data_IF_351151300397
#
_entry.id   IF_351151300397
#
_cell.length_a   1.000
_cell.length_b   1.000
_cell.length_c   1.000
_cell.angle_alpha   90.00
_cell.angle_beta   90.00
_cell.angle_gamma   90.00
#
_symmetry.space_group_name_H-M   'P 1'
#
loop_
_entity.id
_entity.type
_entity.pdbx_description
1 polymer ?
#
# COMPACT_ATOMS: atom_id res chain seq x y z
N UNK A 1 9.37 0.18 2.33
CA UNK A 1 8.40 0.45 1.64
C UNK A 1 8.26 0.49 0.66
N UNK A 2 9.00 -0.28 -0.58
CA UNK A 2 8.62 -0.29 -2.07
C UNK A 2 8.04 -1.11 -2.63
N UNK A 3 7.63 -2.39 -2.05
CA UNK A 3 6.78 -3.39 -3.14
C UNK A 3 5.33 -3.54 -2.00
N UNK A 4 4.77 -2.69 -1.54
CA UNK A 4 3.74 -2.52 -0.98
C UNK A 4 2.72 -1.25 -2.13
N UNK A 5 3.60 -0.26 -1.83
CA UNK A 5 3.36 1.14 -3.16
C UNK A 5 3.17 0.74 -4.38
N UNK A 6 3.85 -0.28 -4.63
CA UNK A 6 4.56 -0.48 -6.37
C UNK A 6 3.35 -0.35 -7.01
N UNK A 7 3.77 0.35 -8.33
CA UNK A 7 2.16 0.33 -9.07
C UNK A 7 3.08 0.24 -10.56
N UNK A 8 3.57 0.99 -10.63
CA UNK A 8 3.97 0.71 -12.36
C UNK A 8 4.83 -0.42 -13.27
N UNK A 9 5.45 -1.36 -12.09
CA UNK A 9 6.10 -3.06 -12.19
C UNK A 9 4.50 -3.39 -12.35
N UNK A 10 3.88 -3.88 -11.38
CA UNK A 10 2.80 -4.57 -11.72
C UNK A 10 2.00 -4.62 -12.58
N UNK A 11 1.85 -2.94 -13.09
CA UNK A 11 0.78 -2.58 -14.09
C UNK A 11 1.52 -3.30 -15.38
N UNK A 12 2.65 -3.00 -15.35
CA UNK A 12 3.16 -3.37 -16.58
C UNK A 12 2.81 -4.97 -17.14
N UNK A 13 3.76 -5.70 -15.66
CA UNK A 13 3.50 -7.36 -16.12
C UNK A 13 2.25 -8.32 -15.56
N UNK A 14 1.25 -7.61 -15.50
CA UNK A 14 -0.11 -7.97 -14.74
C UNK A 14 -1.16 -7.91 -16.13
N UNK A 15 -2.11 -8.41 -16.98
CA UNK A 15 -2.46 -8.13 -17.84
C UNK A 15 -3.90 -8.53 -17.50
N UNK A 16 -4.71 -9.39 -16.64
CA UNK A 16 -5.85 -9.91 -16.16
C UNK A 16 -6.12 -9.17 -15.19
N UNK A 17 -7.54 -9.26 -14.55
CA UNK A 17 -7.91 -8.27 -13.38
C UNK A 17 -7.53 -9.08 -12.11
N UNK A 18 -7.36 -10.49 -12.36
CA UNK A 18 -7.38 -11.19 -10.48
C UNK A 18 -6.32 -11.08 -10.84
N UNK A 19 -5.07 -10.89 -11.85
CA UNK A 19 -4.00 -10.54 -11.50
C UNK A 19 -3.24 -9.41 -10.51
N UNK A 20 -3.91 -8.34 -10.92
CA UNK A 20 -3.37 -6.99 -10.55
C UNK A 20 -3.33 -6.75 -9.04
N UNK A 21 -1.88 -6.11 -8.99
CA UNK A 21 -2.39 -5.85 -7.42
C UNK A 21 -3.18 -4.77 -6.92
N UNK A 22 -3.40 -4.61 -5.22
CA UNK A 22 -3.85 -3.18 -4.89
C UNK A 22 -4.13 -2.07 -5.03
N UNK A 23 -2.70 -1.78 -5.27
CA UNK A 23 -2.03 -0.25 -5.80
C UNK A 23 -2.78 -0.20 -7.60
N UNK A 24 -2.58 -1.15 -8.33
CA UNK A 24 -2.86 -1.01 -9.43
C UNK A 24 -4.48 -1.43 -9.75
N UNK A 25 -5.19 -1.98 -9.15
CA UNK A 25 -6.89 -2.44 -8.85
C UNK A 25 -7.34 -0.80 -8.86
N UNK A 26 -6.63 0.17 -7.85
CA UNK A 26 -7.29 1.37 -6.94
C UNK A 26 -6.88 2.17 -8.45
N UNK A 27 -5.51 2.15 -9.11
CA UNK A 27 -5.41 3.09 -9.78
C UNK A 27 -6.07 2.89 -11.22
N UNK A 28 -7.09 1.77 -11.44
CA UNK A 28 -7.16 1.33 -12.58
C UNK A 28 -9.41 1.99 -12.51
N UNK A 29 -9.11 1.71 -11.34
CA UNK A 29 -10.69 2.79 -11.24
C UNK A 29 -10.99 3.99 -11.77
N UNK A 30 -11.81 3.56 -12.93
CA UNK A 30 -11.98 4.69 -14.23
C UNK A 30 -13.37 4.60 -14.41
N UNK A 31 -13.86 5.34 -14.08
CA UNK A 31 -15.51 5.71 -14.03
C UNK A 31 -15.42 6.80 -15.44
N UNK A 32 -16.54 6.74 -16.08
CA UNK A 32 -16.92 8.11 -16.78
C UNK A 32 -17.20 9.82 -16.41
N UNK A 33 -17.24 9.40 -15.01
CA UNK A 33 -16.90 10.47 -13.79
C UNK A 33 -16.11 9.94 -13.06
N UNK A 34 -15.24 10.74 -12.38
CA UNK A 34 -14.24 11.05 -11.31
C UNK A 34 -15.05 10.43 -10.15
N UNK A 35 -15.06 9.04 -9.72
CA UNK A 35 -15.26 9.04 -8.31
C UNK A 35 -14.28 8.63 -7.25
N UNK A 36 -14.09 10.24 -6.58
CA UNK A 36 -13.22 10.24 -5.90
C UNK A 36 -13.86 9.40 -4.25
N UNK A 37 -14.83 9.38 -4.00
CA UNK A 37 -15.25 8.80 -2.84
C UNK A 37 -14.60 7.25 -3.13
N UNK A 38 -14.50 6.64 -4.40
CA UNK A 38 -14.74 5.09 -4.33
C UNK A 38 -13.26 4.73 -4.11
N UNK A 39 -12.27 6.10 -4.60
CA UNK A 39 -10.62 5.86 -4.67
C UNK A 39 -9.99 6.43 -3.51
N UNK A 40 -10.74 7.03 -2.63
CA UNK A 40 -10.42 7.33 -1.50
C UNK A 40 -10.89 6.28 -0.40
N UNK A 41 -11.79 5.55 -0.64
CA UNK A 41 -11.98 4.60 0.35
C UNK A 41 -11.25 3.57 0.23
N UNK A 42 -11.35 2.87 -1.05
CA UNK A 42 -10.16 1.69 -1.50
C UNK A 42 -8.67 2.29 -1.01
N UNK A 43 -8.38 3.99 -0.88
CA UNK A 43 -6.90 4.19 -0.15
C UNK A 43 -6.57 3.76 0.80
N UNK A 44 -7.97 4.03 1.54
CA UNK A 44 -8.17 3.85 3.10
C UNK A 44 -8.32 2.26 3.41
N UNK A 45 -8.85 1.38 2.54
CA UNK A 45 -8.75 0.06 2.65
C UNK A 45 -7.29 -0.58 2.69
N UNK A 46 -6.30 0.14 1.66
CA UNK A 46 -5.13 -0.50 1.11
C UNK A 46 -4.12 -0.31 2.53
N UNK A 47 -4.56 0.65 3.32
CA UNK A 47 -3.80 1.14 4.23
C UNK A 47 -4.22 0.22 5.63
N UNK A 48 -5.23 -0.28 5.51
CA UNK A 48 -5.37 -0.98 7.14
C UNK A 48 -4.32 -2.06 7.50
N UNK A 49 -3.96 -3.03 6.00
CA UNK A 49 -3.18 -4.36 6.44
C UNK A 49 -1.59 -3.51 7.19
N UNK A 50 -1.10 -2.29 6.92
CA UNK A 50 0.21 -1.48 6.97
C UNK A 50 -0.04 -1.66 8.59
N UNK A 51 -1.28 -0.64 9.14
CA UNK A 51 -1.55 -0.37 10.35
C UNK A 51 -1.41 -1.56 10.86
N UNK A 52 -2.06 -2.71 10.35
CA UNK A 52 -2.41 -3.60 11.42
C UNK A 52 -1.02 -4.50 11.81
N UNK A 53 -0.39 -4.48 10.65
CA UNK A 53 1.30 -5.03 11.22
C UNK A 53 2.33 -3.97 12.05
N UNK A 54 2.09 -2.96 12.32
CA UNK A 54 2.47 -1.61 12.76
C UNK A 54 1.99 -1.89 13.57
N UNK A 55 1.05 -2.28 14.52
CA UNK A 55 0.33 -2.31 15.67
C UNK A 55 0.75 -3.89 16.45
N UNK A 56 1.18 -4.65 15.76
CA UNK A 56 1.44 -5.85 15.88
C UNK A 56 3.08 -5.62 16.63
N UNK A 57 3.55 -5.23 15.58
CA UNK A 57 5.62 -4.86 15.85
C UNK A 57 5.85 -3.69 16.52
N UNK A 58 4.68 -2.86 16.45
CA UNK A 58 5.16 -1.14 16.97
C UNK A 58 6.43 -1.27 18.02
N UNK A 59 6.39 -1.99 18.83
CA UNK A 59 7.63 -1.88 20.05
C UNK A 59 8.74 -2.34 19.49
N UNK A 60 8.25 -3.30 18.67
CA UNK A 60 10.37 -3.93 17.88
C UNK A 60 10.45 -3.01 16.97
N UNK A 61 9.74 -2.25 15.95
CA UNK A 61 9.67 -1.27 15.01
C UNK A 61 10.16 0.02 15.89
N UNK A 62 9.73 0.31 16.97
CA UNK A 62 10.48 1.43 17.35
C UNK A 62 11.83 1.43 18.25
N UNK A 63 12.26 0.34 18.54
CA UNK A 63 13.57 -0.11 19.25
C UNK A 63 14.17 0.08 18.40
N UNK A 64 14.07 -0.97 17.28
CA UNK A 64 14.69 -1.07 16.04
C UNK A 64 15.56 0.59 15.82
N UNK A 65 14.53 1.43 15.60
CA UNK A 65 15.07 2.59 14.76
C UNK A 65 15.80 3.01 15.86
N UNK A 66 15.56 3.20 17.13
CA UNK A 66 16.03 3.95 18.19
C UNK A 66 17.71 3.19 18.01
N UNK A 67 17.70 2.01 18.21
CA UNK A 67 19.22 1.39 18.51
C UNK A 67 19.66 1.15 16.65
N UNK A 68 19.19 1.57 16.08
CA UNK A 68 20.23 2.21 14.67
C UNK A 68 20.26 3.47 14.44
N UNK A 69 19.70 4.34 15.18
CA UNK A 69 20.02 5.84 15.29
C UNK A 69 21.32 5.74 16.51
N UNK A 70 21.44 4.95 17.45
CA UNK A 70 22.40 4.95 18.30
C UNK A 70 23.83 4.55 18.10
N UNK A 71 23.69 3.70 16.57
CA UNK A 71 24.85 2.90 16.01
C UNK A 71 25.56 3.61 15.05
N UNK A 72 24.66 5.31 14.59
CA UNK A 72 25.87 6.10 14.34
C UNK A 72 26.46 7.06 15.02
#
# INVERSE_FOLDING_TARGET
MTTWNAFLLPFILTNSAEMRTLPVAIGNIVGRQIEYQTHFAASTLATIPIVIVFLFFQRRIVSGIITGALKQ
#
